data_IF_850222739059
#
_entry.id   IF_850222739059
#
_cell.length_a   1.000
_cell.length_b   1.000
_cell.length_c   1.000
_cell.angle_alpha   90.00
_cell.angle_beta   90.00
_cell.angle_gamma   90.00
#
_symmetry.space_group_name_H-M   'P 1'
#
loop_
_entity.id
_entity.type
_entity.pdbx_description
1 polymer ?
#
# COMPACT_ATOMS: atom_id res chain seq x y z
N UNK A 1 -15.63 -2.09 0.24
CA UNK A 1 -15.29 -3.03 0.97
C UNK A 1 -13.96 -2.77 1.75
N UNK A 2 -13.43 -2.55 2.99
CA UNK A 2 -12.12 -2.14 3.66
C UNK A 2 -11.91 -3.42 4.24
N UNK A 3 -10.78 -3.47 3.87
CA UNK A 3 -10.38 -4.32 4.80
C UNK A 3 -8.91 -3.99 5.46
N UNK A 4 -8.97 -4.12 7.23
CA UNK A 4 -8.03 -3.49 8.10
C UNK A 4 -7.79 -3.94 8.87
N UNK A 5 -6.34 -4.57 9.36
CA UNK A 5 -5.80 -5.01 10.45
C UNK A 5 -4.91 -4.12 11.42
N UNK A 6 -4.43 -5.05 12.52
CA UNK A 6 -3.80 -3.81 13.44
C UNK A 6 -2.52 -4.90 13.81
N UNK A 7 -0.97 -4.49 14.13
CA UNK A 7 -0.27 -5.85 13.88
C UNK A 7 0.29 -4.67 15.39
N UNK A 8 1.66 -5.62 15.79
CA UNK A 8 2.34 -5.39 16.78
C UNK A 8 3.86 -4.67 16.44
N UNK A 9 3.80 -5.42 15.08
CA UNK A 9 5.40 -3.97 14.16
C UNK A 9 5.15 -3.06 14.28
N UNK A 10 6.12 -2.15 14.33
CA UNK A 10 6.18 -1.00 14.08
C UNK A 10 6.23 -0.75 12.41
N UNK A 11 5.84 0.69 12.39
CA UNK A 11 5.29 1.04 10.77
C UNK A 11 6.38 0.88 9.80
N UNK A 12 8.07 0.84 10.35
CA UNK A 12 9.26 0.37 9.22
C UNK A 12 9.56 -0.98 9.34
N UNK A 13 9.32 -1.51 10.33
CA UNK A 13 9.36 -2.99 10.10
C UNK A 13 7.84 -3.71 9.54
N UNK A 14 6.74 -3.31 9.67
CA UNK A 14 5.56 -3.83 9.36
C UNK A 14 5.38 -2.94 7.89
N UNK A 15 6.21 -2.35 7.20
CA UNK A 15 6.00 -1.85 6.04
C UNK A 15 7.06 -2.78 4.89
N UNK A 16 7.86 -2.81 5.41
CA UNK A 16 8.95 -3.67 5.14
C UNK A 16 8.91 -4.79 4.92
N UNK A 17 8.19 -5.54 5.93
CA UNK A 17 7.23 -7.22 5.25
C UNK A 17 6.37 -6.91 4.65
N UNK A 18 5.79 -6.19 4.62
CA UNK A 18 4.47 -6.06 3.51
C UNK A 18 4.96 -6.46 2.44
N UNK A 19 5.95 -5.21 2.04
CA UNK A 19 6.51 -4.98 0.54
C UNK A 19 6.99 -6.80 -0.05
N UNK A 20 8.20 -7.20 1.06
CA UNK A 20 8.38 -8.84 0.67
C UNK A 20 7.43 -9.60 0.91
N UNK A 21 6.58 -9.73 1.25
CA UNK A 21 5.26 -10.83 1.07
C UNK A 21 4.68 -10.46 -0.11
N UNK A 22 4.64 -9.23 -0.50
CA UNK A 22 3.94 -8.81 -1.70
C UNK A 22 4.75 -9.64 -2.99
N UNK A 23 5.72 -9.14 -2.79
CA UNK A 23 6.68 -9.76 -3.90
C UNK A 23 6.70 -11.62 -3.70
N UNK A 24 6.87 -12.15 -2.50
CA UNK A 24 6.74 -13.22 -2.32
C UNK A 24 5.64 -14.26 -3.09
N UNK A 25 4.32 -13.52 -3.13
CA UNK A 25 3.24 -13.84 -3.75
C UNK A 25 3.39 -13.54 -5.50
N UNK A 26 4.01 -13.22 -5.76
CA UNK A 26 4.26 -12.92 -7.28
C UNK A 26 3.99 -11.64 -7.86
N UNK A 27 3.54 -10.93 -6.83
CA UNK A 27 2.94 -9.21 -7.05
C UNK A 27 4.10 -8.49 -7.11
N UNK A 28 4.13 -7.16 -8.01
CA UNK A 28 5.30 -6.60 -7.78
C UNK A 28 4.70 -4.89 -7.06
N UNK A 29 6.05 -4.34 -6.32
CA UNK A 29 5.51 -3.12 -5.98
C UNK A 29 6.03 -2.09 -6.91
N UNK A 30 4.83 -1.40 -7.59
CA UNK A 30 4.89 -0.42 -8.36
C UNK A 30 5.74 0.98 -8.11
N UNK A 31 4.92 0.91 -7.16
CA UNK A 31 5.20 2.85 -6.11
C UNK A 31 4.90 2.85 -4.62
N UNK A 32 5.89 3.17 -3.89
CA UNK A 32 4.96 3.39 -2.37
C UNK A 32 5.28 4.89 -2.00
N UNK A 33 4.08 5.54 -2.20
CA UNK A 33 3.21 6.70 -1.67
C UNK A 33 3.96 7.35 -0.19
N UNK A 34 4.73 7.65 0.20
CA UNK A 34 5.05 8.06 1.59
C UNK A 34 4.23 9.27 2.20
N UNK A 35 2.94 9.29 2.07
CA UNK A 35 2.33 10.46 2.51
C UNK A 35 2.59 11.08 3.65
N UNK A 36 3.15 10.73 5.05
CA UNK A 36 3.63 11.20 5.57
C UNK A 36 4.56 12.42 5.52
N UNK A 37 5.80 11.57 5.04
CA UNK A 37 7.11 12.56 4.64
C UNK A 37 6.71 13.67 3.46
N UNK A 38 5.47 13.43 2.56
CA UNK A 38 5.26 14.36 1.87
C UNK A 38 4.49 15.41 2.10
N UNK A 39 3.46 14.77 3.65
CA UNK A 39 3.15 16.16 4.18
C UNK A 39 4.06 16.72 4.72
N UNK A 40 4.61 16.48 5.80
CA UNK A 40 5.93 17.34 6.28
C UNK A 40 6.99 18.04 5.54
N UNK A 41 7.00 17.63 4.23
CA UNK A 41 8.20 18.42 3.37
C UNK A 41 7.07 19.37 2.98
N UNK A 42 6.04 19.65 3.10
CA UNK A 42 5.41 20.95 2.17
C UNK A 42 5.03 21.61 3.44
N UNK A 43 5.57 21.47 4.68
CA UNK A 43 5.38 22.31 5.89
C UNK A 43 4.13 22.27 6.99
N UNK A 44 3.45 20.61 6.50
CA UNK A 44 2.52 20.32 7.41
C UNK A 44 2.67 20.02 8.60
N UNK A 45 2.53 19.85 10.01
CA UNK A 45 2.56 19.19 10.78
C UNK A 45 1.95 17.69 11.05
N UNK A 46 2.27 16.91 10.36
CA UNK A 46 1.69 15.32 10.45
C UNK A 46 2.70 14.96 11.21
N UNK A 47 2.21 13.89 12.13
CA UNK A 47 2.80 12.99 13.51
C UNK A 47 2.34 11.87 12.83
N UNK A 48 1.47 11.32 12.09
CA UNK A 48 1.58 10.00 11.80
C UNK A 48 2.53 9.54 10.45
N UNK A 49 2.76 8.33 10.33
CA UNK A 49 3.00 7.64 9.11
C UNK A 49 2.53 7.47 8.46
N UNK A 50 2.29 6.89 7.02
CA UNK A 50 1.44 6.16 6.03
C UNK A 50 2.33 6.33 4.82
N UNK A 51 2.26 4.83 4.73
CA UNK A 51 2.77 4.67 3.26
C UNK A 51 1.69 3.89 2.81
N UNK A 52 1.37 4.27 1.22
CA UNK A 52 0.67 3.67 0.29
C UNK A 52 1.04 2.62 -0.95
N UNK A 53 0.95 1.97 -0.91
CA UNK A 53 1.74 0.90 -1.78
C UNK A 53 0.78 0.05 -2.85
N UNK A 54 1.57 0.87 -4.30
CA UNK A 54 0.41 0.60 -5.26
C UNK A 54 1.48 -0.74 -5.96
N UNK A 55 0.61 -2.20 -5.96
CA UNK A 55 1.03 -3.75 -6.45
C UNK A 55 0.05 -4.02 -7.27
N UNK A 56 1.19 -4.55 -7.89
CA UNK A 56 0.07 -5.24 -9.48
C UNK A 56 0.85 -6.33 -9.70
N UNK A 57 -0.15 -7.80 -10.06
CA UNK A 57 0.21 -8.63 -10.90
C UNK A 57 0.47 -8.67 -11.92
N UNK A 58 1.50 -8.60 -13.43
CA UNK A 58 1.40 -8.19 -14.23
C UNK A 58 0.57 -9.31 -14.79
N UNK A 59 0.73 -10.78 -14.88
CA UNK A 59 -0.35 -11.60 -15.10
C UNK A 59 -1.55 -11.49 -15.18
N UNK A 60 -1.76 -11.15 -13.79
CA UNK A 60 -3.58 -10.87 -13.80
C UNK A 60 -3.50 -9.40 -14.40
N UNK A 61 -3.38 -8.53 -14.53
CA UNK A 61 -3.25 -7.62 -15.13
C UNK A 61 -4.18 -7.97 -16.49
N UNK A 62 -2.84 -8.36 -16.85
CA UNK A 62 -3.09 -8.63 -18.54
C UNK A 62 -3.97 -9.17 -18.85
N UNK A 63 -4.64 -10.72 -18.02
CA UNK A 63 -5.62 -11.18 -18.68
C UNK A 63 -7.00 -10.15 -18.00
N UNK A 64 -7.18 -9.45 -16.98
CA UNK A 64 -8.62 -8.65 -16.69
C UNK A 64 -8.17 -7.59 -18.46
N UNK A 65 -7.70 -6.87 -18.06
CA UNK A 65 -7.54 -5.99 -19.14
C UNK A 65 -7.85 -6.64 -20.21
N UNK A 66 -7.87 -8.19 -20.91
CA UNK A 66 -8.03 -8.30 -22.11
C UNK A 66 -9.45 -8.56 -22.37
N UNK A 67 -10.27 -8.72 -21.20
CA UNK A 67 -11.27 -9.32 -21.33
C UNK A 67 -12.00 -7.67 -21.50
N UNK A 68 -12.04 -6.86 -20.31
CA UNK A 68 -12.56 -5.23 -20.50
C UNK A 68 -11.64 -4.08 -20.28
N UNK A 69 -11.06 -3.22 -21.29
CA UNK A 69 -10.09 -2.42 -20.65
C UNK A 69 -10.78 -1.33 -19.33
N UNK A 70 -12.15 -1.42 -19.51
CA UNK A 70 -12.26 -0.22 -18.65
C UNK A 70 -11.89 -0.55 -17.08
N UNK A 71 -11.90 -1.95 -16.89
CA UNK A 71 -11.44 -2.82 -15.75
C UNK A 71 -9.82 -1.75 -15.38
N UNK A 72 -9.17 -0.97 -16.25
CA UNK A 72 -7.90 -0.41 -15.65
C UNK A 72 -8.38 0.59 -14.52
N UNK A 73 -9.64 1.10 -14.31
CA UNK A 73 -10.05 2.08 -13.42
C UNK A 73 -9.88 1.20 -12.30
N UNK A 74 -10.32 -0.03 -12.10
CA UNK A 74 -9.75 -0.65 -10.81
C UNK A 74 -8.21 -1.21 -10.04
N UNK A 75 -7.66 -0.54 -11.48
CA UNK A 75 -5.82 -0.66 -11.49
C UNK A 75 -5.12 0.23 -11.15
N UNK A 76 -4.17 0.24 -10.52
CA UNK A 76 -3.27 -0.58 -9.61
C UNK A 76 -3.72 -1.13 -8.37
N UNK A 77 -4.03 -2.53 -7.57
CA UNK A 77 -4.20 -2.29 -6.46
C UNK A 77 -3.67 -1.66 -4.92
N UNK A 78 -3.98 -1.47 -3.92
CA UNK A 78 -3.67 -0.54 -3.14
C UNK A 78 -3.57 -1.23 -1.63
N UNK A 79 -2.33 -1.45 -0.90
CA UNK A 79 -2.36 -1.70 -0.05
C UNK A 79 -1.54 -0.94 0.88
N UNK A 80 -1.96 0.07 2.41
CA UNK A 80 -1.90 0.70 3.11
C UNK A 80 -1.18 0.36 4.51
N UNK A 81 -0.29 0.97 5.01
CA UNK A 81 0.13 0.69 6.19
C UNK A 81 0.22 2.16 6.97
N UNK A 82 -0.21 1.94 7.84
CA UNK A 82 -0.28 3.18 8.97
C UNK A 82 0.05 3.57 10.40
N UNK A 83 -0.04 4.32 11.01
CA UNK A 83 0.13 4.69 12.61
C UNK A 83 -1.39 5.56 12.67
N UNK A 84 -1.65 5.49 14.02
CA UNK A 84 -2.78 6.17 14.36
C UNK A 84 -2.85 5.72 15.64
N UNK A 85 -2.62 7.35 16.68
CA UNK A 85 -2.43 6.41 18.37
C UNK A 85 -1.91 5.65 18.60
N UNK A 86 -0.60 5.29 18.24
CA UNK A 86 0.46 4.45 18.52
C UNK A 86 0.23 3.02 18.32
N UNK A 87 -0.66 3.02 17.52
CA UNK A 87 -0.99 1.65 16.16
C UNK A 87 -0.43 1.36 15.02
N UNK A 88 -0.13 0.51 14.93
CA UNK A 88 0.54 0.09 13.41
C UNK A 88 -0.57 -0.42 12.70
N UNK A 89 -1.18 -0.20 11.53
CA UNK A 89 -2.48 -0.64 11.11
C UNK A 89 -1.99 -1.07 9.37
N UNK A 90 -2.60 -2.14 9.11
CA UNK A 90 -2.56 -2.44 7.90
C UNK A 90 -4.19 -2.39 7.21
N UNK A 91 -3.90 -1.87 6.02
CA UNK A 91 -5.34 -2.12 5.27
C UNK A 91 -5.65 -1.88 3.44
N UNK A 92 -6.64 -2.33 2.96
CA UNK A 92 -6.47 -2.19 1.72
C UNK A 92 -7.86 -2.88 1.32
#
# INVERSE_FOLDING_TARGET
MYYQKTTNKDFKQASEDLQEIVVKHKFGVLHVHDLGNTLRSKGIDFKEDCHVLEVCSPVQAEKVLSIDMQLNMALPCRISVWTEGGETKIGM
#
